data_IF_820519273811
#
_entry.id   IF_820519273811
#
_cell.length_a   1.000
_cell.length_b   1.000
_cell.length_c   1.000
_cell.angle_alpha   90.00
_cell.angle_beta   90.00
_cell.angle_gamma   90.00
#
_symmetry.space_group_name_H-M   'P 1'
#
loop_
_entity.id
_entity.type
_entity.pdbx_description
1 polymer ?
#
# COMPACT_ATOMS: atom_id res chain seq x y z
N UNK A 1 42.98 3.20 -35.42
CA UNK A 1 42.47 3.77 -34.09
C UNK A 1 41.51 4.07 -34.14
N UNK A 2 41.34 5.40 -34.46
CA UNK A 2 39.75 6.35 -33.97
C UNK A 2 38.52 5.42 -34.20
N UNK A 3 38.54 4.88 -35.25
CA UNK A 3 37.50 3.48 -35.39
C UNK A 3 36.93 2.65 -34.05
N UNK A 4 38.11 1.90 -33.76
CA UNK A 4 37.52 1.00 -32.40
C UNK A 4 37.34 2.05 -31.22
N UNK A 5 38.04 3.12 -30.96
CA UNK A 5 37.87 3.64 -29.72
C UNK A 5 36.46 4.43 -29.34
N UNK A 6 36.04 4.97 -30.66
CA UNK A 6 34.69 5.04 -30.91
C UNK A 6 33.48 3.60 -30.55
N UNK A 7 33.63 2.68 -31.29
CA UNK A 7 33.23 1.27 -30.71
C UNK A 7 33.21 1.02 -29.56
N UNK A 8 34.39 0.73 -29.25
CA UNK A 8 34.34 0.97 -27.39
C UNK A 8 33.86 1.85 -26.39
N UNK A 9 33.94 3.08 -26.59
CA UNK A 9 32.89 4.03 -26.29
C UNK A 9 31.48 3.71 -26.14
N UNK A 10 30.95 2.73 -27.02
CA UNK A 10 29.39 2.31 -27.25
C UNK A 10 28.76 1.88 -27.08
N UNK A 11 29.70 0.55 -26.53
CA UNK A 11 29.79 -0.53 -25.84
C UNK A 11 29.31 -0.12 -24.46
N UNK A 12 30.19 0.42 -23.87
CA UNK A 12 29.95 0.97 -22.65
C UNK A 12 29.16 1.77 -22.32
N UNK A 13 28.27 2.46 -23.12
CA UNK A 13 27.01 3.25 -22.77
C UNK A 13 25.41 2.16 -22.68
N UNK A 14 26.21 1.50 -23.12
CA UNK A 14 24.60 0.56 -23.42
C UNK A 14 24.83 -0.86 -22.11
N UNK A 15 26.04 -0.84 -21.65
CA UNK A 15 25.92 -1.49 -20.48
C UNK A 15 25.53 -0.82 -19.24
N UNK A 16 25.21 0.75 -19.27
CA UNK A 16 24.92 1.40 -17.91
C UNK A 16 23.38 1.80 -17.21
N UNK A 17 22.76 0.82 -18.15
CA UNK A 17 20.95 0.50 -18.21
C UNK A 17 20.45 -0.30 -17.21
N UNK A 18 21.18 -1.42 -16.81
CA UNK A 18 20.56 -2.03 -15.61
C UNK A 18 20.30 -1.11 -14.27
N UNK A 19 19.14 -0.47 -14.70
CA UNK A 19 18.66 0.07 -13.68
C UNK A 19 17.58 -0.96 -12.77
N UNK A 20 18.50 -0.87 -12.12
CA UNK A 20 17.94 -1.67 -10.45
C UNK A 20 16.23 -1.07 -10.28
N UNK A 21 15.50 -2.00 -11.09
CA UNK A 21 13.99 -1.67 -10.51
C UNK A 21 13.65 -2.24 -9.27
N UNK A 22 14.19 -1.87 -8.56
CA UNK A 22 13.74 -2.52 -6.81
C UNK A 22 12.40 -2.59 -6.94
N UNK A 23 12.02 -3.77 -7.31
CA UNK A 23 10.78 -4.20 -7.08
C UNK A 23 9.85 -4.39 -6.00
N UNK A 24 9.58 -3.42 -5.40
CA UNK A 24 8.96 -3.57 -4.13
C UNK A 24 8.36 -4.74 -4.30
N UNK A 25 8.46 -5.22 -2.88
CA UNK A 25 7.19 -7.06 -2.79
C UNK A 25 5.65 -6.66 -3.42
N UNK A 26 5.43 -7.19 -4.10
CA UNK A 26 3.95 -6.72 -4.46
C UNK A 26 2.88 -7.42 -3.28
N UNK A 27 2.03 -6.13 -2.67
CA UNK A 27 1.23 -6.54 -1.64
C UNK A 27 0.16 -6.81 -1.82
N UNK A 28 -0.68 -8.06 -1.51
CA UNK A 28 -2.26 -8.17 -2.39
C UNK A 28 -3.29 -7.81 -1.29
N UNK A 29 -3.08 -7.54 -0.20
CA UNK A 29 -4.20 -6.91 0.87
C UNK A 29 -3.70 -5.96 2.17
N UNK A 30 -3.94 -4.66 1.70
CA UNK A 30 -3.65 -3.60 2.76
C UNK A 30 -4.31 -3.67 4.06
N UNK A 31 -3.66 -3.53 4.81
CA UNK A 31 -4.75 -3.27 6.06
C UNK A 31 -4.36 -1.71 7.20
N UNK A 32 -5.55 -0.85 7.01
CA UNK A 32 -5.29 0.65 7.75
C UNK A 32 -6.45 0.25 9.11
N UNK A 33 -5.48 0.36 10.40
CA UNK A 33 -6.06 0.36 11.82
C UNK A 33 -6.05 2.06 12.05
N UNK A 34 -6.40 2.18 13.29
CA UNK A 34 -6.55 3.65 13.51
C UNK A 34 -5.49 4.10 14.42
N UNK A 35 -5.08 3.11 15.63
CA UNK A 35 -4.19 3.69 16.34
C UNK A 35 -3.32 2.19 16.98
N UNK A 36 -2.16 2.44 17.64
CA UNK A 36 -1.37 1.10 18.34
C UNK A 36 -1.62 1.29 20.12
N UNK A 37 -2.46 2.69 20.12
CA UNK A 37 -2.52 3.00 21.81
C UNK A 37 -3.86 2.49 22.36
N UNK A 38 -4.49 1.43 21.55
CA UNK A 38 -5.63 1.39 22.22
C UNK A 38 -5.19 -0.05 21.73
N UNK A 39 -5.44 -1.13 22.94
CA UNK A 39 -5.01 -2.62 22.98
C UNK A 39 -5.94 -3.52 22.09
N UNK A 40 -7.26 -2.94 21.56
CA UNK A 40 -8.09 -3.60 20.36
C UNK A 40 -7.44 -3.56 19.26
N UNK A 41 -6.64 -2.67 18.75
CA UNK A 41 -6.38 -2.57 17.46
C UNK A 41 -5.41 -3.67 17.18
N UNK A 42 -4.03 -3.54 18.30
CA UNK A 42 -3.29 -4.94 18.48
C UNK A 42 -3.28 -6.12 18.30
N UNK A 43 -4.54 -6.52 18.89
CA UNK A 43 -5.73 -7.58 19.20
C UNK A 43 -5.82 -8.13 17.72
N UNK A 44 -6.60 -7.14 16.55
CA UNK A 44 -6.95 -7.01 15.50
C UNK A 44 -6.15 -7.43 14.75
N UNK A 45 -5.08 -6.64 14.65
CA UNK A 45 -3.82 -6.85 13.87
C UNK A 45 -3.05 -8.18 13.48
N UNK A 46 -3.10 -8.88 15.11
CA UNK A 46 -2.87 -10.30 15.37
C UNK A 46 -3.75 -11.28 14.94
N UNK A 47 -5.22 -11.10 15.26
CA UNK A 47 -6.57 -11.60 14.69
C UNK A 47 -6.21 -11.75 12.71
N UNK A 48 -6.13 -10.34 11.98
CA UNK A 48 -5.81 -10.36 10.98
C UNK A 48 -4.38 -11.41 10.82
N UNK A 49 -3.23 -11.19 10.94
CA UNK A 49 -2.14 -12.07 10.84
C UNK A 49 -2.04 -13.67 10.51
N UNK A 50 -3.25 -13.89 11.91
CA UNK A 50 -3.26 -15.33 12.47
C UNK A 50 -4.47 -15.91 11.19
N UNK A 51 -5.55 -14.88 10.36
CA UNK A 51 -6.51 -15.44 9.47
C UNK A 51 -5.80 -15.78 8.35
N UNK A 52 -4.97 -14.53 7.71
CA UNK A 52 -3.79 -14.83 6.65
C UNK A 52 -2.70 -15.55 6.26
N UNK A 53 -2.28 -16.16 7.74
CA UNK A 53 -0.95 -16.82 7.95
C UNK A 53 -1.04 -17.96 6.97
N UNK A 54 -1.82 -18.63 6.58
CA UNK A 54 -2.22 -19.87 5.69
C UNK A 54 -2.29 -19.39 4.67
N UNK A 55 -2.88 -18.48 4.10
CA UNK A 55 -3.43 -18.21 2.39
C UNK A 55 -1.45 -17.75 1.66
N UNK A 56 -2.28 -17.76 0.11
CA UNK A 56 -1.11 -17.09 -0.43
C UNK A 56 -1.08 -15.28 -0.73
N UNK A 57 -1.81 -14.68 -0.08
CA UNK A 57 -1.76 -13.40 0.08
C UNK A 57 -0.91 -13.00 0.61
N UNK A 58 0.07 -12.15 0.12
CA UNK A 58 0.57 -10.85 0.97
C UNK A 58 0.23 -10.12 1.62
N UNK A 59 0.42 -9.48 3.02
CA UNK A 59 -0.66 -8.81 3.48
C UNK A 59 0.46 -7.52 4.76
N UNK A 60 0.26 -6.34 4.22
CA UNK A 60 0.72 -5.21 5.05
C UNK A 60 -0.28 -4.37 5.98
N UNK A 61 -0.09 -4.56 7.43
CA UNK A 61 -0.44 -3.94 7.88
C UNK A 61 -0.19 -2.74 8.42
N UNK A 62 -0.62 -1.15 8.54
CA UNK A 62 -0.01 0.11 8.84
C UNK A 62 -1.12 0.69 9.52
N UNK A 63 -0.54 1.63 10.82
CA UNK A 63 -1.84 2.32 11.47
C UNK A 63 -1.56 3.57 11.37
N UNK A 64 -2.40 4.79 11.28
CA UNK A 64 -3.09 5.90 11.16
C UNK A 64 -2.36 6.86 12.34
N UNK A 65 -2.02 6.03 13.48
CA UNK A 65 -1.91 6.95 14.94
C UNK A 65 -2.77 8.12 15.38
N UNK A 66 -4.04 7.79 14.91
CA UNK A 66 -5.19 8.89 15.30
C UNK A 66 -4.98 10.07 14.31
N UNK A 67 -4.48 9.94 13.09
CA UNK A 67 -4.73 10.54 12.02
C UNK A 67 -5.17 10.66 11.00
N UNK A 68 -6.32 11.17 10.33
CA UNK A 68 -6.73 11.25 9.25
C UNK A 68 -5.53 11.41 7.92
N UNK A 69 -5.01 12.25 8.00
CA UNK A 69 -3.54 12.84 7.28
C UNK A 69 -2.60 11.12 7.34
N UNK A 70 -2.47 10.75 8.17
CA UNK A 70 -1.63 9.21 8.44
C UNK A 70 -2.19 8.40 7.41
N UNK A 71 -3.58 8.42 7.85
CA UNK A 71 -4.49 7.18 7.63
C UNK A 71 -4.48 7.06 5.57
N UNK A 72 -4.57 8.55 5.39
CA UNK A 72 -4.45 9.05 3.58
C UNK A 72 -2.83 8.70 3.14
N UNK A 73 -1.77 8.82 3.61
CA UNK A 73 -0.69 8.84 3.42
C UNK A 73 -0.43 6.97 3.29
N UNK A 74 -1.11 6.30 4.51
CA UNK A 74 -0.88 4.93 4.69
C UNK A 74 -1.65 4.00 3.19
N UNK A 75 -2.95 4.82 3.07
CA UNK A 75 -3.94 4.50 1.80
C UNK A 75 -2.90 4.58 0.07
N UNK A 76 -2.50 5.81 0.36
CA UNK A 76 -1.51 5.75 -0.87
C UNK A 76 -0.42 5.15 -1.03
N UNK A 77 0.31 4.98 -0.08
CA UNK A 77 1.37 3.81 0.23
C UNK A 77 1.15 2.39 0.01
N UNK A 78 -0.14 1.76 0.36
CA UNK A 78 -0.48 0.76 0.10
C UNK A 78 -1.12 0.59 -1.74
N UNK A 79 -1.70 1.61 -2.33
CA UNK A 79 -2.20 1.90 -3.37
C UNK A 79 -1.16 1.69 -4.70
N UNK A 80 0.56 2.47 -4.04
CA UNK A 80 1.46 2.36 -5.23
C UNK A 80 2.33 0.78 -4.95
N UNK A 81 2.28 -0.02 -4.01
CA UNK A 81 2.51 -1.09 -3.66
C UNK A 81 1.41 -2.17 -4.50
N UNK A 82 0.47 -1.75 -5.31
CA UNK A 82 -0.29 -2.97 -6.14
C UNK A 82 -1.11 -3.50 -5.50
N UNK A 83 -1.49 -2.95 -4.23
CA UNK A 83 -2.66 -4.25 -3.04
C UNK A 83 -4.06 -4.02 -4.54
N UNK A 84 -5.02 -4.95 -4.23
CA UNK A 84 -5.72 -5.76 -4.74
C UNK A 84 -7.38 -5.15 -4.07
N UNK A 85 -7.09 -5.63 -2.62
CA UNK A 85 -8.05 -5.35 -1.70
C UNK A 85 -7.17 -4.31 -0.08
N UNK A 86 -8.32 -3.67 -0.37
CA UNK A 86 -8.34 -2.58 1.10
C UNK A 86 -8.84 -2.79 2.49
N UNK A 87 -8.59 -3.14 3.10
CA UNK A 87 -9.64 -3.26 4.53
C UNK A 87 -9.22 -2.17 5.93
N UNK A 88 -10.34 -1.50 5.68
CA UNK A 88 -9.62 -0.26 6.75
C UNK A 88 -10.74 0.18 7.59
N UNK A 89 -10.26 0.07 8.90
CA UNK A 89 -11.00 1.01 9.80
C UNK A 89 -10.44 2.29 9.86
N UNK A 90 -11.05 3.45 9.85
CA UNK A 90 -11.09 5.10 9.56
C UNK A 90 -11.13 5.23 10.83
N UNK A 91 -9.58 5.93 10.76
CA UNK A 91 -9.93 7.30 11.99
C UNK A 91 -11.02 8.10 12.06
N UNK A 92 -11.48 8.50 11.25
CA UNK A 92 -13.03 9.42 11.04
C UNK A 92 -13.30 9.24 10.08
N UNK A 93 -14.65 8.72 9.41
CA UNK A 93 -15.33 7.78 8.77
C UNK A 93 -16.00 8.82 7.72
N UNK A 94 -15.80 10.66 7.84
CA UNK A 94 -15.88 11.32 6.38
C UNK A 94 -14.38 11.79 5.78
N UNK A 95 -13.29 11.99 7.09
CA UNK A 95 -12.08 11.98 6.62
C UNK A 95 -11.52 10.59 5.36
N UNK A 96 -12.40 9.70 5.74
CA UNK A 96 -11.49 8.36 4.96
C UNK A 96 -11.92 8.31 3.60
N UNK A 97 -13.02 9.61 3.18
CA UNK A 97 -13.77 8.61 1.82
C UNK A 97 -12.66 9.16 1.08
N UNK A 98 -11.66 10.51 0.78
CA UNK A 98 -11.45 10.59 -0.22
C UNK A 98 -10.37 9.91 -0.23
N UNK A 99 -9.46 8.89 0.54
CA UNK A 99 -8.67 7.83 0.56
C UNK A 99 -9.02 6.45 -0.18
N UNK A 100 -10.85 6.21 0.38
CA UNK A 100 -11.27 4.99 -0.42
C UNK A 100 -11.28 5.14 -1.92
N UNK A 101 -11.67 6.74 -2.06
CA UNK A 101 -12.23 6.89 -3.74
C UNK A 101 -10.89 6.93 -4.07
N UNK A 102 -9.94 7.18 -3.97
CA UNK A 102 -8.34 6.95 -4.33
C UNK A 102 -8.15 5.46 -4.72
N UNK A 103 -8.30 4.68 -3.85
CA UNK A 103 -8.60 3.22 -4.05
C UNK A 103 -9.17 2.32 -4.70
N UNK A 104 -10.32 2.96 -4.74
CA UNK A 104 -11.49 2.48 -6.05
C UNK A 104 -11.15 2.91 -7.22
N UNK A 105 -11.01 4.25 -7.75
CA UNK A 105 -10.31 4.56 -9.24
C UNK A 105 -9.38 3.74 -9.29
N UNK A 106 -8.56 3.01 -8.75
CA UNK A 106 -7.56 2.40 -9.07
C UNK A 106 -8.34 0.60 -9.52
N UNK A 107 -9.22 0.60 -8.96
CA UNK A 107 -9.76 -0.63 -9.11
C UNK A 107 -9.50 -1.21 -7.62
N UNK A 108 -9.08 -1.01 -7.09
CA UNK A 108 -8.92 -1.68 -5.65
C UNK A 108 -10.51 -1.94 -4.81
N UNK A 109 -10.84 -3.60 -4.45
CA UNK A 109 -11.86 -3.58 -3.39
C UNK A 109 -11.64 -3.12 -2.35
N UNK A 110 -12.61 -2.47 -1.41
CA UNK A 110 -12.21 -1.63 -0.59
C UNK A 110 -13.65 -2.25 0.51
N UNK A 111 -13.08 -2.53 1.77
CA UNK A 111 -14.12 -3.62 3.02
C UNK A 111 -14.31 -1.99 4.24
N UNK A 112 -14.83 -1.19 4.04
CA UNK A 112 -15.16 -0.90 5.58
C UNK A 112 -14.93 -1.67 6.90
N UNK A 113 -13.75 -1.59 7.69
CA UNK A 113 -13.97 -2.77 8.84
C UNK A 113 -14.21 -1.53 10.44
N UNK A 114 -14.96 -2.03 10.63
CA UNK A 114 -15.60 -1.95 12.63
C UNK A 114 -16.37 -0.69 12.15
N UNK A 115 -15.95 0.06 11.59
CA UNK A 115 -16.48 2.07 11.35
C UNK A 115 -16.90 2.20 9.70
N UNK A 116 -17.93 2.72 9.81
CA UNK A 116 -18.96 3.52 8.50
C UNK A 116 -17.55 4.27 7.59
N UNK A 117 -17.29 4.11 6.80
CA UNK A 117 -16.72 5.53 6.05
C UNK A 117 -18.46 6.09 5.14
N UNK A 118 -18.31 7.27 5.61
CA UNK A 118 -19.52 8.58 5.47
C UNK A 118 -18.89 9.09 4.27
N UNK A 119 -19.69 9.81 3.59
CA UNK A 119 -19.67 10.83 2.17
C UNK A 119 -18.91 10.32 0.77
N UNK A 120 -19.12 8.87 0.47
CA UNK A 120 -18.69 8.07 -0.67
C UNK A 120 -19.44 7.40 -0.42
N UNK A 121 -19.69 6.90 -2.10
CA UNK A 121 -20.59 5.74 -2.76
C UNK A 121 -19.60 4.69 -3.23
N UNK A 122 -18.54 4.22 -2.37
CA UNK A 122 -17.39 3.24 -2.26
C UNK A 122 -17.74 2.15 -1.57
#
# INVERSE_FOLDING_TARGET
MKKVLALLMFVVVLMGLTACSGQSAQVDVGIVLPTKDEPRWVQDETRFREALKDTEYSVEILFSQGSSAKEKENVDALIAKGIKTLIICPHDGGAAAAAVEAAKAEGINVISYDRLITDTEA
#
